data_IF_391691545963
#
_entry.id   IF_391691545963
#
_cell.length_a   1.000
_cell.length_b   1.000
_cell.length_c   1.000
_cell.angle_alpha   90.00
_cell.angle_beta   90.00
_cell.angle_gamma   90.00
#
_symmetry.space_group_name_H-M   'P 1'
#
loop_
_entity.id
_entity.type
_entity.pdbx_description
1 polymer ?
#
# COMPACT_ATOMS: atom_id res chain seq x y z
N UNK A 1 -23.21 94.01 -15.48
CA UNK A 1 -23.47 92.89 -16.14
C UNK A 1 -22.55 91.62 -16.22
N UNK A 2 -22.82 90.60 -15.18
CA UNK A 2 -21.81 89.77 -14.55
C UNK A 2 -23.09 88.72 -14.82
N UNK A 3 -22.17 87.31 -16.07
CA UNK A 3 -22.97 86.17 -15.93
C UNK A 3 -22.08 85.40 -15.10
N UNK A 4 -22.65 84.45 -14.11
CA UNK A 4 -22.06 83.63 -13.72
C UNK A 4 -22.02 82.48 -14.18
N UNK A 5 -21.26 81.61 -14.53
CA UNK A 5 -21.03 80.42 -14.68
C UNK A 5 -20.75 79.40 -13.84
N UNK A 6 -21.37 78.35 -13.62
CA UNK A 6 -21.85 76.98 -12.69
C UNK A 6 -20.59 76.26 -13.22
N UNK A 7 -20.03 75.84 -11.72
CA UNK A 7 -19.33 74.42 -12.65
C UNK A 7 -19.99 73.11 -12.65
N UNK A 8 -20.18 72.41 -13.69
CA UNK A 8 -20.34 70.75 -13.70
C UNK A 8 -19.89 69.97 -12.65
N UNK A 9 -20.03 69.54 -11.55
CA UNK A 9 -19.49 68.24 -11.09
C UNK A 9 -19.85 67.10 -11.61
N UNK A 10 -19.02 66.73 -12.25
CA UNK A 10 -18.64 65.05 -12.83
C UNK A 10 -18.81 64.21 -11.51
N UNK A 11 -19.80 63.88 -11.35
CA UNK A 11 -19.06 62.43 -10.34
C UNK A 11 -18.60 61.16 -10.96
N UNK A 12 -17.56 61.00 -11.02
CA UNK A 12 -17.03 59.73 -11.38
C UNK A 12 -17.59 58.29 -10.35
N UNK A 13 -18.13 57.73 -11.03
CA UNK A 13 -18.55 56.39 -10.20
C UNK A 13 -17.11 55.20 -10.88
N UNK A 14 -16.66 55.32 -8.99
CA UNK A 14 -15.66 54.23 -9.36
C UNK A 14 -16.44 53.12 -9.05
N UNK A 15 -16.74 52.22 -10.09
CA UNK A 15 -17.23 50.39 -9.98
C UNK A 15 -15.65 49.81 -9.49
N UNK A 16 -15.90 49.55 -8.72
CA UNK A 16 -14.79 48.39 -7.80
C UNK A 16 -15.26 47.26 -8.16
N UNK A 17 -14.67 46.44 -9.80
CA UNK A 17 -14.59 45.08 -9.68
C UNK A 17 -14.48 45.00 -8.63
N UNK A 18 -14.94 43.84 -7.81
CA UNK A 18 -14.12 42.97 -6.89
C UNK A 18 -13.95 41.51 -8.12
N UNK A 19 -12.70 41.32 -8.51
CA UNK A 19 -12.69 39.86 -8.98
C UNK A 19 -12.53 39.26 -7.82
N UNK A 20 -13.40 38.39 -7.63
CA UNK A 20 -13.70 37.01 -6.74
C UNK A 20 -12.85 36.07 -7.38
N UNK A 21 -11.20 36.31 -7.39
CA UNK A 21 -10.65 34.53 -7.31
C UNK A 21 -11.22 33.29 -6.49
N UNK A 22 -12.12 32.73 -7.47
CA UNK A 22 -12.44 31.51 -6.81
C UNK A 22 -11.02 30.48 -7.15
N UNK A 23 -10.27 30.60 -6.09
CA UNK A 23 -9.32 29.11 -5.35
C UNK A 23 -10.08 28.16 -5.66
N UNK A 24 -10.00 27.62 -6.64
CA UNK A 24 -10.59 26.11 -6.84
C UNK A 24 -9.22 25.68 -5.94
N UNK A 25 -9.69 25.00 -4.72
CA UNK A 25 -8.71 24.08 -3.94
C UNK A 25 -8.94 23.07 -4.75
N UNK A 26 -7.63 22.29 -4.93
CA UNK A 26 -7.72 21.12 -5.97
C UNK A 26 -8.80 20.16 -5.01
N UNK A 27 -9.82 19.66 -5.63
CA UNK A 27 -10.72 18.77 -4.18
C UNK A 27 -9.91 17.36 -4.83
N UNK A 28 -9.46 17.34 -3.29
CA UNK A 28 -8.62 15.99 -3.00
C UNK A 28 -9.40 14.95 -2.85
N UNK A 29 -9.09 14.28 -3.85
CA UNK A 29 -9.74 12.93 -3.95
C UNK A 29 -9.62 11.48 -3.29
N UNK A 30 -10.75 10.96 -2.45
CA UNK A 30 -10.30 9.98 -1.56
C UNK A 30 -10.63 8.77 -2.15
N UNK A 31 -10.05 7.54 -2.26
CA UNK A 31 -9.88 6.49 -2.57
C UNK A 31 -10.35 5.52 -1.65
N UNK A 32 -11.35 4.08 -2.09
CA UNK A 32 -11.19 2.96 -1.57
C UNK A 32 -10.85 1.68 -2.69
N UNK A 33 -10.28 0.96 -1.81
CA UNK A 33 -9.84 -0.29 -2.27
C UNK A 33 -10.72 -1.58 -1.95
N UNK A 34 -11.66 -2.34 -2.97
CA UNK A 34 -11.53 -3.19 -2.31
C UNK A 34 -11.29 -4.62 -3.20
N UNK A 35 -10.46 -5.27 -2.82
CA UNK A 35 -9.76 -6.54 -3.75
C UNK A 35 -9.76 -8.16 -2.85
N UNK A 36 -10.21 -8.65 -3.77
CA UNK A 36 -10.25 -10.51 -3.42
C UNK A 36 -9.23 -10.96 -3.92
N UNK A 37 -8.41 -11.67 -3.70
CA UNK A 37 -7.24 -12.63 -4.08
C UNK A 37 -7.58 -13.96 -3.64
N UNK A 38 -7.10 -14.55 -5.48
CA UNK A 38 -6.74 -16.17 -4.75
C UNK A 38 -5.66 -16.33 -5.03
N UNK A 39 -5.17 -17.51 -3.92
CA UNK A 39 -3.48 -17.98 -4.10
C UNK A 39 -3.63 -19.29 -4.54
N UNK A 40 -2.31 -19.46 -5.21
CA UNK A 40 -2.28 -20.72 -6.10
C UNK A 40 -0.70 -21.06 -6.23
N UNK A 41 -1.14 -22.59 -6.17
CA UNK A 41 0.43 -22.76 -6.14
C UNK A 41 0.59 -23.86 -7.18
N UNK A 42 1.54 -23.32 -8.29
CA UNK A 42 1.15 -24.19 -9.66
C UNK A 42 -0.02 -24.53 -10.87
N UNK A 43 -1.05 -23.16 -10.12
CA UNK A 43 -2.54 -23.29 -10.59
C UNK A 43 -3.48 -24.21 -10.15
N UNK A 44 -3.07 -24.71 -8.59
CA UNK A 44 -3.70 -25.08 -7.64
C UNK A 44 -4.01 -23.98 -6.79
N UNK A 45 -5.40 -23.77 -5.92
CA UNK A 45 -5.87 -22.94 -5.26
C UNK A 45 -5.53 -23.36 -4.08
N UNK A 46 -4.49 -22.54 -3.37
CA UNK A 46 -4.27 -23.25 -1.63
C UNK A 46 -5.14 -21.75 -0.58
N UNK A 47 -5.41 -20.93 -0.93
CA UNK A 47 -5.91 -19.75 -0.21
C UNK A 47 -6.50 -18.61 -0.75
N UNK A 48 -7.04 -17.72 -0.11
CA UNK A 48 -7.67 -16.94 -0.23
C UNK A 48 -6.94 -15.35 0.68
N UNK A 49 -7.27 -14.27 -0.08
CA UNK A 49 -7.11 -12.93 0.69
C UNK A 49 -8.26 -12.14 0.49
N UNK A 50 -8.93 -11.03 1.70
CA UNK A 50 -9.45 -10.07 0.87
C UNK A 50 -8.98 -8.91 1.81
N UNK A 51 -9.12 -7.65 1.11
CA UNK A 51 -8.06 -6.60 1.13
C UNK A 51 -8.96 -5.35 1.05
N UNK A 52 -9.11 -4.70 2.38
CA UNK A 52 -9.93 -3.94 2.28
C UNK A 52 -8.75 -2.03 2.23
N UNK A 53 -8.77 -1.06 1.83
CA UNK A 53 -8.18 0.38 1.72
C UNK A 53 -9.04 1.16 1.88
N UNK A 54 -8.71 2.13 2.67
CA UNK A 54 -9.53 3.78 2.47
C UNK A 54 -8.23 4.88 2.76
N UNK A 55 -8.17 5.37 1.54
CA UNK A 55 -7.12 6.68 1.53
C UNK A 55 -7.58 8.17 1.49
N UNK A 56 -7.59 8.79 2.29
CA UNK A 56 -8.17 10.12 2.45
C UNK A 56 -6.55 11.06 2.04
N UNK A 57 -7.34 12.40 2.83
CA UNK A 57 -6.28 13.24 2.28
C UNK A 57 -4.83 13.39 3.25
N UNK A 58 -5.75 13.13 4.89
CA UNK A 58 -4.86 12.75 5.69
C UNK A 58 -4.14 11.49 6.18
N UNK A 59 -5.53 10.92 6.04
CA UNK A 59 -5.20 9.21 6.72
C UNK A 59 -5.37 8.25 6.22
N UNK A 60 -4.79 7.45 6.51
CA UNK A 60 -5.56 6.01 5.63
C UNK A 60 -5.36 5.04 6.46
N UNK A 61 -6.36 3.83 6.27
CA UNK A 61 -6.66 2.72 6.95
C UNK A 61 -6.19 1.69 5.93
N UNK A 62 -5.94 0.15 6.23
CA UNK A 62 -5.75 -0.60 5.13
C UNK A 62 -6.32 -2.10 6.29
N UNK A 63 -6.58 -2.89 5.34
CA UNK A 63 -7.10 -4.37 6.18
C UNK A 63 -6.76 -5.40 5.10
N UNK A 64 -6.34 -6.58 5.84
CA UNK A 64 -6.51 -7.84 5.04
C UNK A 64 -6.76 -8.85 5.89
N UNK A 65 -7.34 -9.38 5.49
CA UNK A 65 -8.02 -11.13 6.05
C UNK A 65 -7.53 -11.80 5.14
N UNK A 66 -6.48 -13.14 5.39
CA UNK A 66 -6.63 -14.53 4.87
C UNK A 66 -6.43 -16.00 5.07
N UNK A 67 -6.94 -16.70 4.59
CA UNK A 67 -7.07 -18.56 5.27
C UNK A 67 -6.43 -19.05 3.99
N UNK A 68 -5.63 -19.96 4.78
CA UNK A 68 -5.58 -21.63 3.89
C UNK A 68 -6.56 -22.24 3.35
N UNK A 69 -7.22 -23.25 1.89
CA UNK A 69 -8.16 -23.22 1.49
C UNK A 69 -8.30 -24.20 0.35
N UNK A 70 -8.79 -25.10 -0.05
CA UNK A 70 -8.20 -25.94 -1.25
C UNK A 70 -8.17 -27.15 -0.89
N UNK A 71 -7.74 -27.86 -1.89
CA UNK A 71 -7.07 -29.42 -1.45
C UNK A 71 -6.06 -29.29 -0.76
N UNK A 72 -5.52 -28.33 -0.45
CA UNK A 72 -4.00 -28.47 0.71
C UNK A 72 -3.95 -27.88 1.80
N UNK A 73 -5.23 -27.34 2.43
CA UNK A 73 -5.51 -26.86 4.03
C UNK A 73 -5.87 -27.94 4.56
N UNK A 74 -5.59 -29.04 4.47
CA UNK A 74 -5.44 -30.32 5.04
C UNK A 74 -3.82 -30.33 5.60
N UNK A 75 -3.11 -29.54 3.91
CA UNK A 75 -1.41 -29.85 4.46
C UNK A 75 -0.79 -28.55 5.09
N UNK A 76 -1.34 -27.30 4.79
CA UNK A 76 -1.24 -25.57 5.51
C UNK A 76 -2.45 -25.09 5.83
N UNK A 77 -2.66 -25.11 6.95
CA UNK A 77 -3.81 -24.75 7.72
C UNK A 77 -3.34 -23.11 8.47
N UNK A 78 -4.07 -22.32 8.24
CA UNK A 78 -4.15 -20.88 8.72
C UNK A 78 -4.94 -20.11 8.32
N UNK A 79 -4.96 -18.59 9.19
CA UNK A 79 -5.94 -18.16 9.00
C UNK A 79 -5.54 -16.39 9.92
N UNK A 80 -5.41 -15.53 9.24
CA UNK A 80 -4.84 -14.19 9.60
C UNK A 80 -5.47 -12.81 9.38
N UNK A 81 -5.24 -12.07 10.29
CA UNK A 81 -5.99 -10.45 9.47
C UNK A 81 -4.98 -9.97 9.95
N UNK A 82 -4.42 -8.56 9.26
CA UNK A 82 -3.63 -7.62 9.42
C UNK A 82 -4.23 -6.46 9.53
N UNK A 83 -3.92 -5.56 10.57
CA UNK A 83 -4.84 -4.12 10.01
C UNK A 83 -3.65 -2.98 10.37
N UNK A 84 -3.34 -2.23 9.10
CA UNK A 84 -2.61 -0.79 9.10
C UNK A 84 -3.12 0.48 9.38
N UNK A 85 -3.04 1.65 9.69
CA UNK A 85 -3.25 2.88 9.46
C UNK A 85 -2.41 3.69 10.05
N UNK A 86 -2.27 5.01 8.89
CA UNK A 86 -1.17 6.12 9.37
C UNK A 86 -2.00 7.47 8.35
N UNK A 87 -0.99 8.21 8.54
CA UNK A 87 -0.62 9.81 8.18
C UNK A 87 -0.62 9.53 6.56
N UNK A 88 -1.38 10.09 5.67
CA UNK A 88 -0.87 10.22 4.15
C UNK A 88 -0.27 11.83 4.62
N UNK A 89 1.45 12.03 3.54
CA UNK A 89 1.42 12.63 3.79
C UNK A 89 2.76 13.30 2.28
N UNK A 90 2.58 14.03 1.95
CA UNK A 90 2.88 14.05 0.68
C UNK A 90 2.77 12.86 -0.92
N UNK A 91 1.33 12.49 -0.90
CA UNK A 91 0.91 11.48 -1.51
C UNK A 91 2.04 10.34 -1.54
N UNK A 92 2.35 9.95 -0.29
CA UNK A 92 2.82 8.93 0.30
C UNK A 92 2.29 8.50 2.01
N UNK A 93 2.33 7.34 1.95
CA UNK A 93 1.07 6.55 3.30
C UNK A 93 2.51 6.35 4.45
N UNK A 94 2.23 6.98 5.54
CA UNK A 94 3.56 6.94 6.50
C UNK A 94 2.13 5.95 7.97
N UNK A 95 3.48 5.09 8.08
CA UNK A 95 2.48 4.05 8.75
C UNK A 95 2.64 4.55 10.44
N UNK A 96 0.96 4.51 11.04
CA UNK A 96 1.33 4.67 12.97
C UNK A 96 0.94 3.62 13.70
N UNK A 97 0.07 2.68 13.14
CA UNK A 97 -0.08 1.19 13.68
C UNK A 97 -0.08 0.44 12.81
N UNK A 98 0.24 -1.00 13.05
CA UNK A 98 0.09 -2.32 12.74
C UNK A 98 -0.42 -3.56 13.35
N UNK A 99 -1.34 -4.40 12.87
CA UNK A 99 -1.72 -5.26 14.15
C UNK A 99 -1.88 -6.20 13.69
N UNK A 100 -1.12 -7.90 13.73
CA UNK A 100 -1.19 -9.23 13.01
C UNK A 100 -1.91 -9.90 13.98
N UNK A 101 -2.93 -10.81 13.56
CA UNK A 101 -3.26 -11.99 14.07
C UNK A 101 -2.94 -12.68 13.23
N UNK A 102 -2.23 -14.35 13.89
CA UNK A 102 -2.21 -15.16 13.01
C UNK A 102 -2.30 -16.32 13.67
N UNK A 103 -3.00 -17.38 13.14
CA UNK A 103 -3.35 -18.91 13.50
C UNK A 103 -2.71 -19.56 12.77
N UNK A 104 -1.98 -20.52 12.76
CA UNK A 104 -1.59 -21.31 12.52
C UNK A 104 -0.96 -22.92 13.02
N UNK A 105 -0.76 -23.77 12.59
CA UNK A 105 0.09 -24.69 13.19
C UNK A 105 0.69 -24.92 14.28
N UNK A 106 1.70 -23.80 14.09
CA UNK A 106 2.55 -23.22 14.97
C UNK A 106 1.85 -22.32 16.54
N UNK A 107 0.15 -22.24 16.77
CA UNK A 107 0.02 -21.86 17.64
C UNK A 107 -0.68 -20.08 16.68
N UNK A 108 -1.16 -19.34 17.81
CA UNK A 108 -1.61 -17.75 17.84
C UNK A 108 -0.47 -17.27 17.67
N UNK A 109 -0.33 -16.24 17.13
CA UNK A 109 0.84 -15.25 17.38
C UNK A 109 -0.07 -13.50 16.82
N UNK A 110 0.25 -12.76 18.01
CA UNK A 110 -0.43 -11.35 17.97
C UNK A 110 0.84 -10.62 18.05
N UNK A 111 0.63 -9.41 17.05
CA UNK A 111 1.48 -8.52 16.83
C UNK A 111 0.98 -6.87 16.64
N UNK A 112 1.64 -6.22 17.85
CA UNK A 112 1.20 -4.90 17.87
C UNK A 112 2.29 -3.99 17.69
N UNK A 113 2.64 -3.20 16.26
CA UNK A 113 3.66 -2.10 16.38
C UNK A 113 3.14 -0.64 16.10
N UNK A 114 3.45 0.02 16.74
CA UNK A 114 3.26 1.67 16.62
C UNK A 114 4.54 2.23 15.63
N UNK A 115 4.62 3.11 15.39
CA UNK A 115 5.33 4.29 14.36
C UNK A 115 5.32 5.40 14.55
N UNK A 116 6.66 6.25 14.90
CA UNK A 116 7.15 7.14 14.56
C UNK A 116 8.43 7.62 14.01
N UNK A 117 8.49 8.69 13.63
CA UNK A 117 9.78 9.34 12.96
C UNK A 117 10.40 8.32 11.83
N UNK A 118 9.04 7.49 11.08
CA UNK A 118 9.76 6.73 10.17
C UNK A 118 10.81 5.02 10.83
N UNK A 119 10.39 5.23 11.90
CA UNK A 119 10.60 3.49 12.69
C UNK A 119 9.36 3.15 13.05
N UNK A 120 9.84 1.58 13.67
CA UNK A 120 8.77 1.41 15.15
C UNK A 120 9.26 1.90 16.25
N UNK A 121 8.63 2.13 17.12
CA UNK A 121 8.46 3.23 18.05
C UNK A 121 8.17 2.05 19.38
N UNK A 122 7.21 1.23 19.56
CA UNK A 122 6.98 0.40 20.52
C UNK A 122 6.54 -0.64 19.70
N UNK A 123 6.65 -2.05 20.23
CA UNK A 123 6.13 -3.33 19.83
C UNK A 123 5.95 -4.39 20.77
N UNK A 124 4.48 -4.44 21.32
CA UNK A 124 4.49 -5.62 21.88
C UNK A 124 3.98 -6.93 20.94
N UNK A 125 3.97 -8.37 21.76
CA UNK A 125 4.21 -9.37 20.92
C UNK A 125 4.34 -10.45 21.51
N UNK A 126 3.18 -11.86 21.12
CA UNK A 126 2.61 -12.76 21.69
C UNK A 126 3.05 -13.20 20.82
N UNK A 127 4.04 -14.60 21.00
CA UNK A 127 4.52 -15.49 20.13
C UNK A 127 5.08 -16.32 20.84
N UNK A 128 5.05 -17.72 20.40
CA UNK A 128 5.99 -18.84 21.12
C UNK A 128 7.40 -17.95 20.60
N UNK A 129 8.07 -18.28 21.35
CA UNK A 129 9.63 -17.87 21.92
C UNK A 129 10.68 -18.28 20.61
N UNK A 130 10.90 -17.12 19.94
CA UNK A 130 11.67 -17.07 19.06
C UNK A 130 12.65 -18.39 18.56
N UNK A 131 13.11 -18.57 18.08
CA UNK A 131 13.96 -19.95 17.51
C UNK A 131 15.37 -18.99 17.36
N UNK A 132 16.50 -19.70 18.45
CA UNK A 132 17.97 -19.56 18.09
C UNK A 132 18.66 -19.28 17.13
N UNK A 133 18.36 -19.82 16.17
CA UNK A 133 18.97 -20.09 15.01
C UNK A 133 18.50 -18.71 14.22
N UNK A 134 17.77 -17.96 14.18
CA UNK A 134 17.71 -16.51 13.45
C UNK A 134 19.03 -15.90 13.44
N UNK A 135 19.17 -15.01 12.34
CA UNK A 135 19.72 -13.69 12.40
C UNK A 135 19.05 -12.76 13.39
N UNK A 136 19.99 -12.51 14.41
CA UNK A 136 19.37 -11.51 15.52
C UNK A 136 18.60 -9.96 14.90
N UNK A 137 17.31 -9.77 15.01
CA UNK A 137 16.73 -8.80 14.64
C UNK A 137 17.21 -7.66 16.02
N UNK A 138 18.04 -6.21 15.54
CA UNK A 138 18.46 -5.18 16.30
C UNK A 138 17.54 -4.15 16.15
N UNK A 139 17.52 -3.21 16.61
CA UNK A 139 16.93 -1.38 16.98
C UNK A 139 17.35 -0.81 15.76
N UNK A 140 18.68 -0.89 14.64
CA UNK A 140 18.96 -0.99 13.58
C UNK A 140 17.73 -1.18 12.94
N UNK A 141 17.95 -2.34 13.09
CA UNK A 141 16.54 -2.96 11.91
C UNK A 141 15.12 -2.53 11.39
N UNK A 142 14.78 -1.85 12.75
CA UNK A 142 13.42 -1.04 12.69
C UNK A 142 13.67 0.10 12.28
N UNK A 143 14.59 1.16 12.20
CA UNK A 143 14.22 2.45 11.10
C UNK A 143 14.44 2.61 10.45
N UNK A 144 13.38 3.14 9.76
CA UNK A 144 13.42 3.46 7.98
C UNK A 144 12.57 2.12 7.49
N UNK A 145 11.50 1.45 7.87
CA UNK A 145 11.16 0.70 7.97
C UNK A 145 9.19 0.95 7.57
N UNK A 146 8.62 -0.04 6.96
CA UNK A 146 7.36 0.07 6.77
C UNK A 146 6.38 -1.63 7.32
N UNK A 147 5.49 -1.37 7.92
CA UNK A 147 4.67 -2.41 7.61
C UNK A 147 4.28 -3.76 6.73
N UNK A 148 4.32 -4.47 6.64
CA UNK A 148 3.96 -4.82 4.99
C UNK A 148 3.07 -4.58 4.30
N UNK A 149 1.76 -3.98 5.30
CA UNK A 149 0.93 -3.57 4.17
C UNK A 149 0.47 -2.70 3.77
N UNK A 150 0.86 -1.56 4.50
CA UNK A 150 1.77 -0.06 4.11
C UNK A 150 2.28 -0.02 3.13
N UNK A 151 3.53 -1.13 3.16
CA UNK A 151 4.48 -0.77 2.30
C UNK A 151 4.05 -1.43 0.54
N UNK A 152 3.18 -2.14 0.36
CA UNK A 152 2.35 -2.46 -0.69
C UNK A 152 1.19 -1.37 -1.26
N UNK A 153 0.91 -0.20 -0.14
CA UNK A 153 0.40 0.18 -0.92
C UNK A 153 1.03 1.44 -1.46
N UNK A 154 1.89 1.72 -2.57
CA UNK A 154 3.12 2.88 -2.92
C UNK A 154 2.82 3.90 -3.70
N UNK A 155 3.30 5.40 -3.52
CA UNK A 155 3.03 6.06 -4.38
C UNK A 155 3.25 6.06 -5.89
N UNK A 156 2.41 6.42 -6.46
CA UNK A 156 1.97 6.14 -7.92
C UNK A 156 2.33 8.11 -8.50
N UNK A 157 2.39 8.63 -7.78
CA UNK A 157 2.27 10.15 -8.44
C UNK A 157 1.61 10.63 -9.39
N UNK A 158 1.94 11.45 -10.01
CA UNK A 158 0.81 12.18 -10.84
C UNK A 158 1.08 10.99 -12.29
N UNK A 159 1.78 10.56 -12.32
CA UNK A 159 1.46 9.26 -13.35
C UNK A 159 1.55 7.87 -12.57
N UNK A 160 0.72 6.93 -12.40
CA UNK A 160 0.55 5.91 -11.44
C UNK A 160 1.47 4.52 -12.64
N UNK A 161 1.58 5.05 -13.72
CA UNK A 161 2.09 3.83 -14.52
C UNK A 161 3.92 4.36 -15.02
N UNK A 162 4.21 5.60 -14.41
CA UNK A 162 5.58 5.87 -14.60
C UNK A 162 6.33 4.80 -14.29
N UNK A 163 7.73 4.87 -15.22
CA UNK A 163 8.74 3.64 -15.02
C UNK A 163 9.29 3.89 -13.98
N UNK A 164 9.70 5.35 -13.26
CA UNK A 164 10.32 5.40 -12.04
C UNK A 164 9.89 4.66 -10.68
N UNK A 165 8.34 4.31 -10.90
CA UNK A 165 7.87 3.79 -9.56
C UNK A 165 8.08 2.27 -9.30
N UNK A 166 9.01 1.64 -10.13
CA UNK A 166 9.45 0.30 -9.57
C UNK A 166 10.79 0.61 -9.26
N UNK A 167 11.61 2.34 -9.29
CA UNK A 167 12.95 2.42 -8.98
C UNK A 167 12.99 2.95 -7.85
N UNK A 168 12.60 1.73 -6.68
CA UNK A 168 12.51 2.09 -5.57
C UNK A 168 12.87 1.15 -4.30
N UNK A 169 13.41 0.97 -3.34
CA UNK A 169 13.59 -0.66 -1.93
C UNK A 169 12.35 0.49 -1.41
N UNK A 170 11.42 -0.98 -0.84
CA UNK A 170 10.51 -1.41 -0.14
C UNK A 170 11.00 -1.96 1.23
N UNK A 171 11.56 -0.90 2.37
CA UNK A 171 12.00 -1.51 3.54
C UNK A 171 10.84 -1.87 4.29
N UNK A 172 10.95 -3.31 4.67
CA UNK A 172 9.98 -3.96 5.58
C UNK A 172 10.29 -4.42 6.60
N UNK A 173 9.52 -4.42 7.81
CA UNK A 173 9.42 -5.06 8.83
C UNK A 173 8.51 -5.65 9.50
N UNK A 174 8.31 -6.75 9.52
CA UNK A 174 6.53 -7.38 9.78
C UNK A 174 6.56 -7.93 11.50
N UNK A 175 7.49 -7.38 12.29
CA UNK A 175 7.46 -7.59 13.58
C UNK A 175 8.74 -8.95 13.76
N UNK A 176 9.24 -9.67 12.84
CA UNK A 176 9.83 -10.89 12.84
C UNK A 176 11.01 -10.73 12.14
N UNK A 177 10.90 -10.05 11.06
CA UNK A 177 11.92 -10.30 9.91
C UNK A 177 12.10 -8.99 9.67
N UNK A 178 13.48 -8.36 9.38
CA UNK A 178 13.29 -7.16 8.23
C UNK A 178 13.94 -7.74 6.84
N UNK A 179 13.40 -7.25 6.07
CA UNK A 179 13.86 -7.39 4.54
C UNK A 179 13.36 -6.32 4.18
N UNK A 180 14.45 -5.99 2.26
CA UNK A 180 13.78 -5.24 1.22
C UNK A 180 13.23 -5.95 0.10
N UNK A 181 12.39 -4.73 -0.29
CA UNK A 181 11.96 -5.46 -2.09
C UNK A 181 12.42 -4.48 -3.03
N UNK A 182 13.55 -4.70 -3.67
CA UNK A 182 14.06 -3.98 -4.66
C UNK A 182 13.26 -4.05 -5.82
N UNK A 183 12.32 -3.48 -6.07
CA UNK A 183 11.80 -3.03 -7.56
C UNK A 183 12.23 -2.71 -8.92
N UNK A 184 12.24 -3.44 -9.90
CA UNK A 184 12.93 -2.74 -10.95
C UNK A 184 11.98 -2.72 -12.06
N UNK A 185 11.69 -1.75 -12.93
CA UNK A 185 10.65 -1.65 -13.78
C UNK A 185 10.88 -2.98 -15.12
N UNK A 186 9.91 -3.29 -14.99
CA UNK A 186 9.91 -4.69 -16.61
C UNK A 186 9.66 -4.22 -17.44
N UNK A 187 8.14 -3.86 -17.18
CA UNK A 187 6.81 -3.48 -18.73
C UNK A 187 5.70 -3.06 -17.86
N UNK A 188 5.12 -2.12 -18.97
CA UNK A 188 4.03 -2.12 -18.82
C UNK A 188 2.87 -3.44 -19.17
N UNK A 189 1.76 -3.55 -18.58
CA UNK A 189 0.67 -4.87 -19.23
C UNK A 189 -0.45 -4.54 -19.17
N UNK A 190 -1.52 -5.17 -19.51
CA UNK A 190 -2.78 -5.03 -19.31
C UNK A 190 -3.68 -6.46 -18.70
N UNK A 191 -4.56 -6.27 -17.82
CA UNK A 191 -4.99 -7.27 -17.19
C UNK A 191 -6.82 -6.49 -17.68
N UNK A 192 -7.42 -8.01 -17.60
CA UNK A 192 -8.87 -7.38 -16.72
C UNK A 192 -9.27 -8.65 -15.90
N UNK A 193 -9.91 -7.70 -14.87
CA UNK A 193 -10.19 -8.48 -13.71
C UNK A 193 -11.68 -9.20 -14.03
N UNK A 194 -12.54 -10.29 -13.69
CA UNK A 194 -13.64 -10.51 -13.86
C UNK A 194 -14.65 -9.52 -12.99
N UNK A 195 -14.57 -8.99 -11.87
CA UNK A 195 -15.15 -8.23 -10.91
C UNK A 195 -14.03 -6.84 -10.41
N UNK A 196 -13.95 -5.63 -11.33
CA UNK A 196 -13.45 -4.77 -10.76
C UNK A 196 -12.39 -3.76 -12.30
N UNK A 197 -11.30 -4.14 -11.86
CA UNK A 197 -10.21 -3.33 -12.43
C UNK A 197 -10.16 -3.90 -13.95
N UNK A 198 -10.24 -3.34 -15.12
CA UNK A 198 -9.56 -3.23 -16.58
C UNK A 198 -8.81 -2.22 -17.05
N UNK A 199 -7.59 -2.23 -17.31
CA UNK A 199 -6.95 -1.31 -18.07
C UNK A 199 -5.20 -1.91 -17.84
N UNK A 200 -4.48 -0.75 -17.77
CA UNK A 200 -3.11 -0.89 -17.83
C UNK A 200 -2.64 -0.68 -16.54
N UNK A 201 -1.74 -2.05 -16.04
CA UNK A 201 -0.80 -2.05 -14.52
C UNK A 201 0.61 -1.87 -14.87
N UNK A 202 1.72 -1.19 -14.46
CA UNK A 202 2.86 -1.22 -14.11
C UNK A 202 3.10 -2.13 -13.47
N UNK A 203 3.94 -3.38 -14.25
CA UNK A 203 5.36 -4.51 -13.94
C UNK A 203 6.08 -4.33 -13.55
N UNK A 204 6.68 -4.38 -12.47
CA UNK A 204 7.81 -4.50 -11.60
C UNK A 204 8.90 -6.15 -11.18
N UNK A 205 9.75 -6.06 -11.64
CA UNK A 205 10.97 -6.78 -11.24
C UNK A 205 10.95 -7.29 -9.78
N UNK A 206 11.33 -8.27 -8.88
CA UNK A 206 11.26 -7.45 -7.34
C UNK A 206 12.77 -8.47 -7.33
N UNK A 207 13.45 -8.09 -6.44
CA UNK A 207 14.62 -8.45 -5.67
C UNK A 207 14.54 -8.44 -4.23
N UNK A 208 14.37 -9.80 -3.55
CA UNK A 208 14.50 -9.83 -2.09
C UNK A 208 15.82 -9.96 -1.94
N UNK A 209 15.78 -9.01 -0.52
CA UNK A 209 16.72 -8.61 0.10
C UNK A 209 16.37 -9.44 1.88
N UNK A 210 16.70 -10.64 2.16
CA UNK A 210 16.40 -10.74 3.75
C UNK A 210 17.78 -9.92 4.18
N UNK A 211 17.30 -9.58 5.68
CA UNK A 211 18.28 -8.69 6.33
C UNK A 211 18.68 -9.23 7.57
N UNK A 212 17.36 -9.63 8.25
CA UNK A 212 17.11 -10.58 9.68
C UNK A 212 16.32 -10.80 9.97
N UNK A 213 16.19 -11.84 10.93
CA UNK A 213 15.22 -12.77 10.93
C UNK A 213 15.17 -13.87 10.84
N UNK A 214 15.37 -14.26 10.02
CA UNK A 214 15.06 -15.35 9.22
C UNK A 214 16.96 -16.74 9.67
N UNK A 215 16.46 -17.53 9.36
CA UNK A 215 17.22 -18.64 9.55
C UNK A 215 18.50 -18.53 8.46
N UNK A 216 19.93 -18.04 8.77
CA UNK A 216 20.92 -18.27 8.01
C UNK A 216 21.05 -19.34 6.88
N UNK A 217 20.93 -20.39 7.30
CA UNK A 217 20.55 -21.32 6.52
C UNK A 217 19.58 -22.20 5.85
N UNK A 218 18.57 -21.24 5.85
CA UNK A 218 17.05 -21.15 5.27
C UNK A 218 17.61 -21.59 3.58
N UNK A 219 17.01 -22.76 2.92
CA UNK A 219 17.30 -23.08 2.14
C UNK A 219 16.30 -22.46 0.42
N UNK A 220 15.13 -21.95 1.59
CA UNK A 220 13.68 -20.99 1.06
C UNK A 220 14.17 -19.72 0.66
N UNK A 221 14.41 -19.26 2.12
CA UNK A 221 15.02 -17.79 1.82
C UNK A 221 16.42 -17.59 0.79
N UNK A 222 17.30 -18.47 0.47
CA UNK A 222 18.68 -18.55 0.03
C UNK A 222 18.26 -18.29 -1.88
N UNK A 223 16.83 -19.22 -1.97
CA UNK A 223 16.51 -19.65 -3.32
C UNK A 223 15.59 -18.47 -3.61
N UNK A 224 14.66 -17.91 -2.94
CA UNK A 224 13.97 -16.86 -3.39
C UNK A 224 14.59 -15.54 -3.60
N UNK A 225 15.99 -15.10 -2.83
CA UNK A 225 16.62 -13.74 -2.61
C UNK A 225 17.51 -14.37 -3.96
N UNK A 226 17.84 -15.10 -4.49
CA UNK A 226 18.55 -15.66 -5.51
C UNK A 226 17.66 -15.20 -6.12
N UNK A 227 16.70 -15.05 -7.04
CA UNK A 227 15.36 -15.09 -7.92
C UNK A 227 15.58 -13.82 -8.36
N UNK A 228 15.24 -13.56 -10.10
CA UNK A 228 15.13 -12.83 -10.28
C UNK A 228 14.13 -12.66 -11.38
N UNK A 229 13.22 -13.34 -10.82
CA UNK A 229 11.66 -13.40 -12.11
C UNK A 229 10.13 -13.31 -11.36
N UNK A 230 10.66 -13.24 -10.06
CA UNK A 230 9.66 -12.53 -9.37
C UNK A 230 9.23 -11.12 -9.18
N UNK A 231 7.48 -11.06 -9.58
CA UNK A 231 6.67 -9.67 -10.21
C UNK A 231 6.00 -9.54 -9.34
N UNK A 232 5.83 -8.12 -9.19
CA UNK A 232 4.61 -7.22 -8.71
C UNK A 232 3.75 -6.76 -9.67
N UNK A 233 2.86 -6.74 -9.61
CA UNK A 233 1.91 -6.35 -11.10
C UNK A 233 1.19 -5.19 -10.08
N UNK A 234 1.26 -4.03 -10.02
CA UNK A 234 0.24 -3.06 -9.78
C UNK A 234 -0.65 -1.94 -10.51
N UNK A 235 -2.21 -1.97 -10.10
CA UNK A 235 -2.99 -0.95 -10.06
C UNK A 235 -3.24 0.04 -9.54
N UNK A 236 -3.70 1.64 -10.60
CA UNK A 236 -4.09 2.68 -9.81
C UNK A 236 -5.12 2.13 -8.64
N UNK A 237 -5.08 3.36 -7.88
CA UNK A 237 -6.32 3.26 -6.96
C UNK A 237 -6.83 4.67 -6.81
N UNK A 238 -8.43 4.35 -7.48
CA UNK A 238 -9.14 5.17 -8.44
C UNK A 238 -9.33 6.46 -6.82
N UNK A 239 -9.07 7.82 -7.69
CA UNK A 239 -8.86 9.17 -6.79
C UNK A 239 -7.89 9.23 -5.84
N UNK A 240 -6.73 8.61 -5.89
CA UNK A 240 -5.86 8.98 -5.42
C UNK A 240 -4.48 8.66 -6.26
N UNK A 241 -3.13 9.20 -5.89
CA UNK A 241 -2.03 8.77 -6.41
C UNK A 241 -1.21 8.00 -5.48
N UNK A 242 -1.93 6.57 -5.31
CA UNK A 242 -1.36 5.15 -4.51
C UNK A 242 -2.22 4.26 -5.58
N UNK A 243 -0.72 2.90 -5.91
CA UNK A 243 -0.80 1.66 -6.97
C UNK A 243 -0.69 1.59 -5.56
N UNK A 244 -1.78 -0.62 -5.87
CA UNK A 244 -1.55 -1.20 -4.94
C UNK A 244 -1.38 -2.36 -6.24
N UNK A 245 -0.88 -3.63 -5.29
CA UNK A 245 -0.43 -4.91 -5.94
C UNK A 245 -1.95 -5.53 -6.76
N UNK A 246 -2.16 -5.81 -7.93
CA UNK A 246 -3.39 -6.73 -8.32
C UNK A 246 -3.14 -8.29 -8.57
N UNK A 247 -1.18 -8.23 -9.01
CA UNK A 247 -0.95 -9.66 -8.92
C UNK A 247 0.32 -9.96 -8.54
N UNK A 248 1.30 -10.80 -7.73
CA UNK A 248 1.92 -11.32 -7.55
C UNK A 248 2.33 -12.86 -7.60
N UNK A 249 3.51 -12.79 -8.55
CA UNK A 249 4.14 -13.73 -9.29
C UNK A 249 5.60 -14.15 -8.13
N UNK A 250 5.87 -15.39 -7.45
CA UNK A 250 7.14 -16.21 -6.88
C UNK A 250 7.03 -17.21 -7.03
N UNK A 251 8.10 -17.13 -7.67
CA UNK A 251 8.84 -18.97 -7.58
C UNK A 251 9.54 -19.30 -6.54
N UNK A 252 8.97 -20.52 -6.32
CA UNK A 252 9.02 -21.24 -5.40
C UNK A 252 10.06 -22.75 -5.17
N UNK A 253 10.29 -23.20 -4.46
CA UNK A 253 11.59 -24.93 -4.54
C UNK A 253 10.58 -25.92 -5.22
N UNK A 254 9.09 -25.58 -4.93
CA UNK A 254 7.49 -26.47 -5.22
C UNK A 254 7.13 -26.00 -6.53
N UNK A 255 7.75 -24.58 -6.91
CA UNK A 255 6.77 -24.39 -8.26
C UNK A 255 6.56 -23.11 -8.03
N UNK A 256 5.84 -22.48 -8.87
CA UNK A 256 5.04 -20.81 -8.87
C UNK A 256 3.86 -20.58 -8.01
N UNK A 257 4.33 -19.79 -6.88
CA UNK A 257 3.32 -19.16 -6.08
C UNK A 257 2.90 -18.01 -7.29
N UNK A 258 1.41 -18.02 -7.20
CA UNK A 258 0.63 -17.01 -7.32
C UNK A 258 -0.17 -16.40 -6.75
N UNK A 259 -0.58 -14.76 -6.33
CA UNK A 259 -1.38 -14.35 -6.04
C UNK A 259 -2.30 -13.26 -6.48
N UNK A 260 -3.60 -13.63 -7.19
CA UNK A 260 -3.88 -13.04 -8.10
C UNK A 260 -5.38 -12.50 -7.72
N UNK A 261 -5.61 -10.67 -8.05
CA UNK A 261 -6.90 -10.48 -7.78
C UNK A 261 -8.16 -11.24 -8.82
N UNK A 262 -8.95 -11.62 -7.84
CA UNK A 262 -10.49 -12.10 -8.79
C UNK A 262 -11.69 -11.13 -8.71
N UNK A 263 -11.23 -10.04 -7.64
CA UNK A 263 -11.77 -8.84 -7.30
C UNK A 263 -11.03 -7.63 -7.20
N UNK A 264 -10.91 -6.49 -8.16
CA UNK A 264 -10.35 -5.45 -7.89
C UNK A 264 -11.18 -4.26 -7.79
N UNK A 265 -12.10 -3.70 -6.93
CA UNK A 265 -12.67 -2.21 -7.03
C UNK A 265 -11.97 -1.31 -6.31
N UNK A 266 -11.70 -0.42 -7.33
CA UNK A 266 -10.49 1.22 -6.62
C UNK A 266 -11.90 2.00 -7.20
N UNK A 267 -12.69 2.66 -6.00
CA UNK A 267 -13.74 3.76 -6.23
C UNK A 267 -13.08 5.23 -5.23
N UNK A 268 -13.19 5.84 -6.52
CA UNK A 268 -13.08 7.63 -6.05
C UNK A 268 -14.40 8.10 -5.31
N UNK A 269 -14.09 8.81 -4.09
CA UNK A 269 -15.01 9.09 -2.77
C UNK A 269 -14.96 10.96 -3.51
N UNK A 270 -16.51 11.11 -3.24
CA UNK A 270 -15.81 12.46 -3.30
C UNK A 270 -15.42 13.63 -2.45
N UNK A 271 -14.80 13.97 -2.25
CA UNK A 271 -14.74 15.17 -0.71
C UNK A 271 -15.76 15.52 -0.27
N UNK A 272 -16.37 15.01 1.06
CA UNK A 272 -17.28 15.53 2.22
C UNK A 272 -17.20 17.10 2.04
N UNK A 273 -18.48 17.67 1.66
CA UNK A 273 -18.75 19.04 1.76
C UNK A 273 -18.53 19.56 3.39
N UNK A 274 -18.02 20.43 3.03
CA UNK A 274 -17.80 21.56 4.28
C UNK A 274 -19.13 21.53 5.06
N UNK A 275 -18.82 20.91 6.38
CA UNK A 275 -20.12 21.38 7.97
C UNK A 275 -20.40 22.42 7.80
N UNK A 276 -21.53 23.01 7.26
CA UNK A 276 -22.35 24.51 7.60
C UNK A 276 -22.32 24.82 8.73
N UNK A 277 -21.19 25.86 8.99
CA UNK A 277 -21.10 26.92 9.86
C UNK A 277 -21.72 27.41 10.49
#
# INVERSE_FOLDING_TARGET
MTWISAPYRRAALHALAAVICLITLPAQAQGRLKAHYTISMTGVSIGQIAWLAAIGEQRYTASATGNASGVLSVLVNGEGSVDARGSVEVGRLVPRLFISNITDDEGKSELRMTFDEGGVKDMIQHEPPPRSDRVPVTEAHRRGVADPLTAMLMPGGDDALAHANCDRVLSIFDGRRRYDLALLFKRIDKIAIERGYSGSVLVCGVILQPIAGYRADSMLVKYVAGRRDMELWFAPVAGTSIVAPIRVLMPTLIGKLEIAADQFEATATPPTPPAPQ
#
